data_IF_979086539451
#
_entry.id   IF_979086539451
#
_cell.length_a   1.000
_cell.length_b   1.000
_cell.length_c   1.000
_cell.angle_alpha   90.00
_cell.angle_beta   90.00
_cell.angle_gamma   90.00
#
_symmetry.space_group_name_H-M   'P 1'
#
loop_
_entity.id
_entity.type
_entity.pdbx_description
1 polymer ?
#
# COMPACT_ATOMS: atom_id res chain seq x y z
N UNK A 1 -9.55 7.10 12.87
CA UNK A 1 -10.62 7.83 12.81
C UNK A 1 -10.33 9.45 13.46
N UNK A 2 -10.16 9.53 14.84
CA UNK A 2 -10.05 10.74 15.60
C UNK A 2 -9.07 12.06 14.99
N UNK A 3 -8.18 11.31 14.37
CA UNK A 3 -6.92 12.26 13.43
C UNK A 3 -7.76 12.42 11.91
N UNK A 4 -8.32 11.86 11.67
CA UNK A 4 -8.86 11.77 10.21
C UNK A 4 -9.09 12.88 9.39
N UNK A 5 -8.59 14.40 9.01
CA UNK A 5 -9.63 15.15 8.11
C UNK A 5 -9.42 16.51 8.79
N UNK A 6 -8.76 16.39 10.10
CA UNK A 6 -8.76 17.25 11.39
C UNK A 6 -7.04 18.00 10.99
N UNK A 7 -6.87 18.14 10.11
CA UNK A 7 -4.98 18.77 10.24
C UNK A 7 -5.78 20.33 10.42
N UNK A 8 -4.39 21.16 10.67
CA UNK A 8 -4.78 22.71 11.07
C UNK A 8 -4.76 23.20 9.23
N UNK A 9 -5.54 23.89 9.22
CA UNK A 9 -5.81 24.29 7.80
C UNK A 9 -4.80 25.89 7.24
N UNK A 10 -4.35 26.30 8.82
CA UNK A 10 -3.06 27.32 8.56
C UNK A 10 -1.61 26.68 8.43
N UNK A 11 -1.30 25.40 8.53
CA UNK A 11 -0.33 24.65 8.17
C UNK A 11 -0.35 23.98 7.18
N UNK A 12 0.93 23.63 6.24
CA UNK A 12 0.93 23.38 5.07
C UNK A 12 0.82 21.81 4.76
N UNK A 13 1.06 21.54 5.82
CA UNK A 13 1.20 20.01 6.24
C UNK A 13 1.29 20.12 7.98
N UNK A 14 0.36 19.14 8.74
CA UNK A 14 0.46 19.32 10.26
C UNK A 14 0.94 17.56 10.56
N UNK A 15 2.10 17.64 10.06
CA UNK A 15 3.10 16.48 10.39
C UNK A 15 2.82 16.05 12.24
N UNK A 16 2.50 16.92 12.96
CA UNK A 16 1.94 16.56 14.28
C UNK A 16 0.81 15.80 14.73
N UNK A 17 -0.42 15.89 13.88
CA UNK A 17 -1.38 15.38 13.80
C UNK A 17 -1.63 13.90 13.25
N UNK A 18 -0.43 13.74 12.08
CA UNK A 18 0.12 12.58 11.36
C UNK A 18 0.61 11.84 12.21
N UNK A 19 1.86 12.07 12.67
CA UNK A 19 2.22 11.32 13.77
C UNK A 19 1.80 11.28 14.80
N UNK A 20 0.56 11.44 15.46
CA UNK A 20 0.17 11.11 16.98
C UNK A 20 -0.71 9.83 16.45
N UNK A 21 -1.26 9.99 14.87
CA UNK A 21 -2.84 8.55 14.27
C UNK A 21 -1.48 8.13 14.49
N UNK A 22 -0.28 7.74 13.43
CA UNK A 22 0.83 6.79 12.74
C UNK A 22 1.02 5.89 14.40
N UNK A 23 1.60 6.81 15.50
CA UNK A 23 1.85 5.81 16.45
C UNK A 23 0.76 5.47 16.87
N UNK A 24 -0.29 6.01 17.27
CA UNK A 24 -1.14 4.97 17.94
C UNK A 24 -1.52 3.86 17.53
N UNK A 25 -1.67 3.49 16.06
CA UNK A 25 -2.25 2.81 14.98
C UNK A 25 -0.83 1.65 15.54
N UNK A 26 0.48 2.29 14.81
CA UNK A 26 1.69 1.05 14.94
C UNK A 26 1.68 0.60 16.66
N UNK A 27 1.19 1.29 17.89
CA UNK A 27 1.93 0.77 18.89
C UNK A 27 0.57 -0.51 19.46
N UNK A 28 -0.61 -0.17 18.72
CA UNK A 28 -1.68 -1.27 18.78
C UNK A 28 -1.62 -2.06 17.93
N UNK A 29 -0.95 -1.92 16.88
CA UNK A 29 -1.11 -3.30 15.46
C UNK A 29 0.23 -4.14 16.08
N UNK A 30 1.56 -3.84 16.40
CA UNK A 30 2.70 -4.18 17.27
C UNK A 30 2.53 -4.66 18.77
N UNK A 31 1.41 -4.32 19.29
CA UNK A 31 1.26 -4.86 20.71
C UNK A 31 0.09 -6.36 20.31
N UNK A 32 -0.47 -6.17 19.50
CA UNK A 32 -1.84 -7.23 19.31
C UNK A 32 -0.84 -8.59 18.26
N UNK A 33 0.24 -8.13 17.48
CA UNK A 33 0.90 -8.68 16.90
C UNK A 33 1.74 -9.55 17.76
N UNK A 34 2.87 -8.86 18.10
CA UNK A 34 3.76 -9.78 19.62
C UNK A 34 2.70 -10.70 20.60
N UNK A 35 1.82 -9.75 20.86
CA UNK A 35 1.10 -11.20 21.63
C UNK A 35 0.42 -12.14 21.27
N UNK A 36 0.35 -12.53 19.95
CA UNK A 36 -0.52 -13.14 19.14
C UNK A 36 1.24 -14.16 18.55
N UNK A 37 2.16 -13.65 18.30
CA UNK A 37 3.11 -14.04 17.82
C UNK A 37 4.61 -13.53 18.56
N UNK A 38 4.42 -13.83 19.84
CA UNK A 38 5.81 -13.60 20.66
C UNK A 38 6.94 -13.44 19.94
N UNK A 39 7.63 -14.81 19.03
CA UNK A 39 8.76 -14.80 18.76
C UNK A 39 9.16 -14.20 17.31
N UNK A 40 8.26 -13.22 16.57
CA UNK A 40 8.55 -12.51 15.97
C UNK A 40 8.81 -11.11 15.88
N UNK A 41 9.09 -10.83 14.41
CA UNK A 41 9.75 -9.55 14.90
C UNK A 41 8.34 -8.54 14.29
N UNK A 42 8.71 -6.96 14.57
CA UNK A 42 7.85 -6.31 13.95
C UNK A 42 8.52 -5.46 12.92
N UNK A 43 8.33 -4.06 12.47
CA UNK A 43 9.19 -3.06 11.30
C UNK A 43 8.08 -2.38 10.80
N UNK A 44 7.95 -1.11 11.25
CA UNK A 44 7.18 0.05 11.29
C UNK A 44 7.68 1.13 10.39
N UNK A 45 7.09 1.96 9.54
CA UNK A 45 6.80 3.31 9.08
C UNK A 45 7.91 4.34 10.52
N UNK A 46 7.25 4.18 11.47
CA UNK A 46 7.89 5.43 12.40
C UNK A 46 8.95 5.00 13.36
N UNK A 47 9.31 3.54 13.27
CA UNK A 47 10.53 2.65 13.71
C UNK A 47 11.85 2.31 12.32
N UNK A 48 12.46 3.13 11.92
CA UNK A 48 12.64 3.07 10.46
C UNK A 48 13.92 1.49 10.66
N UNK A 49 14.73 1.13 11.95
CA UNK A 49 15.26 0.31 11.91
C UNK A 49 15.10 -0.94 11.88
N UNK A 50 15.09 -1.28 10.79
CA UNK A 50 14.73 -3.05 10.31
C UNK A 50 15.26 -3.76 11.09
N UNK A 51 14.79 -5.32 11.58
CA UNK A 51 15.28 -6.57 11.97
C UNK A 51 16.00 -7.07 11.03
N UNK A 52 17.27 -7.49 11.26
CA UNK A 52 18.29 -8.28 9.95
C UNK A 52 18.44 -9.81 10.60
N UNK A 53 17.96 -10.78 9.99
CA UNK A 53 18.28 -12.09 9.76
C UNK A 53 17.38 -12.74 10.67
N UNK A 54 16.00 -12.57 10.42
CA UNK A 54 14.73 -12.90 11.33
C UNK A 54 13.72 -13.83 10.42
N UNK A 55 13.17 -14.87 11.00
CA UNK A 55 13.02 -15.55 10.41
C UNK A 55 10.54 -14.83 10.19
N UNK A 56 10.45 -14.48 11.07
CA UNK A 56 9.15 -13.69 11.00
C UNK A 56 9.18 -12.15 11.11
N UNK A 57 9.06 -11.52 10.06
CA UNK A 57 9.17 -10.39 10.16
C UNK A 57 7.61 -9.74 9.66
N UNK A 58 6.70 -9.31 10.70
CA UNK A 58 5.76 -8.00 10.21
C UNK A 58 6.28 -6.49 9.98
N UNK A 59 6.00 -6.24 8.16
CA UNK A 59 6.08 -4.94 7.73
C UNK A 59 4.72 -4.31 7.85
N UNK A 60 4.77 -2.95 8.28
CA UNK A 60 3.69 -2.23 8.63
C UNK A 60 3.72 -0.77 8.09
N UNK A 61 3.04 -0.06 7.71
CA UNK A 61 2.48 1.23 7.89
C UNK A 61 0.99 1.14 8.07
N UNK A 62 1.27 2.26 9.33
CA UNK A 62 0.25 2.57 9.91
C UNK A 62 -0.91 3.48 9.11
N UNK A 63 -0.49 4.47 8.40
CA UNK A 63 -1.36 5.26 7.57
C UNK A 63 -0.82 5.49 5.65
N UNK A 64 -0.86 4.69 5.37
CA UNK A 64 -0.73 4.59 3.58
C UNK A 64 -1.37 5.78 3.01
N UNK A 65 -0.96 6.62 2.57
CA UNK A 65 -1.75 8.26 2.71
C UNK A 65 -1.92 9.00 3.10
N UNK A 66 -0.76 9.08 4.48
CA UNK A 66 -0.80 10.13 5.43
C UNK A 66 -1.55 11.58 4.38
N UNK A 67 -0.96 12.34 3.36
CA UNK A 67 -1.44 13.82 3.11
C UNK A 67 -3.05 13.61 2.79
N UNK A 68 -3.83 12.69 1.98
CA UNK A 68 -4.51 12.47 1.90
C UNK A 68 -5.40 11.84 2.92
N UNK A 69 -5.43 11.87 3.85
CA UNK A 69 -5.45 10.74 5.76
C UNK A 69 -5.56 12.46 6.52
N UNK A 70 -5.06 13.60 6.34
CA UNK A 70 -4.73 14.37 6.73
C UNK A 70 -5.70 15.91 6.46
N UNK A 71 -6.21 15.71 4.68
CA UNK A 71 -7.14 16.31 4.48
C UNK A 71 -8.37 15.99 3.93
N UNK A 72 -8.81 14.79 4.70
CA UNK A 72 -9.88 14.26 4.93
C UNK A 72 -10.37 13.33 3.70
N UNK A 73 -9.60 13.53 2.64
CA UNK A 73 -9.78 12.68 1.46
C UNK A 73 -9.72 11.17 1.48
N UNK A 74 -10.73 10.32 1.13
CA UNK A 74 -11.09 8.78 2.07
C UNK A 74 -9.82 7.64 1.25
N UNK A 75 -8.87 8.05 0.23
CA UNK A 75 -8.40 6.96 -0.42
C UNK A 75 -6.96 6.63 0.44
N UNK A 76 -7.18 6.16 1.80
CA UNK A 76 -5.75 6.15 2.47
C UNK A 76 -6.16 4.45 3.13
N UNK A 77 -5.22 4.02 3.76
CA UNK A 77 -5.17 3.02 4.55
C UNK A 77 -4.01 2.24 5.38
N UNK A 78 -4.40 1.28 6.31
CA UNK A 78 -3.41 0.34 7.30
C UNK A 78 -3.13 -0.32 6.20
N UNK A 79 -1.92 -0.59 6.36
CA UNK A 79 -0.67 -1.97 5.41
C UNK A 79 0.01 -2.66 6.21
N UNK A 80 -0.26 -3.80 5.98
CA UNK A 80 0.26 -4.89 6.92
C UNK A 80 0.66 -6.21 6.00
N UNK A 81 2.42 -6.41 5.97
CA UNK A 81 2.70 -7.50 5.16
C UNK A 81 3.41 -8.10 6.34
N UNK A 82 3.25 -9.91 6.31
CA UNK A 82 4.48 -11.00 6.82
C UNK A 82 5.30 -11.70 5.51
N UNK A 83 6.36 -11.74 5.92
CA UNK A 83 7.33 -12.10 5.51
C UNK A 83 8.22 -13.31 6.50
N UNK A 84 8.54 -14.39 5.86
CA UNK A 84 8.87 -15.70 6.47
C UNK A 84 10.65 -15.91 5.51
N UNK A 85 11.29 -16.05 6.78
CA UNK A 85 12.57 -16.27 5.79
C UNK A 85 12.99 -15.35 4.63
N UNK A 86 12.81 -14.01 4.59
CA UNK A 86 12.72 -12.92 3.72
C UNK A 86 11.59 -12.76 2.50
N UNK A 87 11.36 -14.39 2.34
CA UNK A 87 10.06 -14.42 1.69
C UNK A 87 8.31 -13.15 1.97
N UNK A 88 8.24 -12.81 1.28
CA UNK A 88 7.11 -11.94 1.28
C UNK A 88 5.97 -13.02 1.29
N UNK A 89 5.17 -13.16 2.48
CA UNK A 89 3.68 -14.80 2.32
C UNK A 89 2.34 -13.83 2.39
N UNK A 90 2.08 -12.94 3.28
CA UNK A 90 0.83 -12.14 2.92
C UNK A 90 1.13 -11.01 3.07
N UNK A 91 -0.37 -9.87 2.60
CA UNK A 91 0.00 -8.74 2.36
C UNK A 91 -1.57 -9.15 2.79
N UNK A 92 -2.25 -7.31 3.57
CA UNK A 92 -3.69 -6.99 3.89
C UNK A 92 -3.45 -5.58 3.71
N UNK A 93 -4.66 -5.02 3.53
CA UNK A 93 -4.68 -3.93 3.29
C UNK A 93 -6.59 -2.98 4.06
N UNK A 94 -6.23 -2.48 4.77
CA UNK A 94 -7.83 -1.87 4.66
C UNK A 94 -7.95 -0.20 5.11
N UNK A 95 -8.85 -0.10 4.19
CA UNK A 95 -9.62 1.21 4.09
C UNK A 95 -10.55 1.81 4.71
N UNK A 96 -10.04 2.62 6.07
CA UNK A 96 -11.26 2.52 6.92
C UNK A 96 -12.47 3.11 6.69
N UNK A 97 -12.59 4.11 5.96
CA UNK A 97 -13.68 5.24 5.15
C UNK A 97 -14.39 4.66 4.54
N UNK A 98 -13.99 3.76 3.67
CA UNK A 98 -14.64 3.03 2.73
C UNK A 98 -15.47 1.67 3.31
N UNK A 99 -14.29 1.12 3.83
CA UNK A 99 -15.25 -0.14 4.88
C UNK A 99 -14.21 -1.31 3.76
N UNK A 100 -13.32 -0.74 2.84
CA UNK A 100 -13.14 -1.99 1.83
C UNK A 100 -11.20 -2.99 2.54
N UNK A 101 -11.73 -3.87 2.90
CA UNK A 101 -10.57 -4.99 3.28
C UNK A 101 -10.28 -5.88 1.84
N UNK A 102 -8.87 -5.56 1.71
CA UNK A 102 -8.57 -6.67 0.84
C UNK A 102 -6.45 -7.37 1.53
N UNK A 103 -7.08 -8.31 1.08
CA UNK A 103 -5.69 -9.40 1.62
C UNK A 103 -5.50 -10.21 0.44
N UNK A 104 -3.92 -10.93 0.32
CA UNK A 104 -3.40 -11.17 -0.63
C UNK A 104 -2.55 -12.45 0.33
N UNK A 105 -2.78 -13.90 -0.29
CA UNK A 105 -1.94 -15.12 0.63
C UNK A 105 -1.89 -15.94 -0.39
N UNK A 106 -0.17 -16.71 -1.00
CA UNK A 106 -0.25 -17.64 -2.15
C UNK A 106 -1.04 -17.21 -3.41
N UNK A 107 -1.39 -18.09 -3.92
CA UNK A 107 -2.87 -17.68 -5.33
C UNK A 107 -4.31 -17.02 -5.00
N UNK A 108 -4.78 -16.36 -3.77
CA UNK A 108 -5.29 -16.25 -2.92
C UNK A 108 -5.37 -14.78 -2.66
N UNK A 109 -6.54 -13.78 -3.55
CA UNK A 109 -6.74 -12.58 -3.26
C UNK A 109 -7.95 -12.43 -2.91
N UNK A 110 -8.47 -11.45 -2.24
CA UNK A 110 -9.47 -11.32 -1.68
C UNK A 110 -10.04 -9.38 -1.51
N UNK A 111 -11.02 -8.92 -1.76
CA UNK A 111 -11.51 -8.05 -1.57
C UNK A 111 -13.27 -7.96 -0.60
N UNK A 112 -12.92 -7.66 0.50
CA UNK A 112 -14.59 -7.96 1.25
C UNK A 112 -14.81 -9.55 1.43
N UNK A 113 -13.84 -10.21 1.63
CA UNK A 113 -14.10 -11.66 1.56
C UNK A 113 -14.08 -12.15 0.47
N UNK A 114 -14.28 -11.62 -0.59
CA UNK A 114 -14.91 -11.43 -2.05
C UNK A 114 -13.50 -12.12 -3.11
N UNK A 115 -13.19 -13.53 -4.20
CA UNK A 115 -12.14 -13.24 -4.91
C UNK A 115 -12.20 -12.08 -5.54
N UNK A 116 -11.20 -12.43 -5.99
CA UNK A 116 -10.21 -10.81 -7.02
C UNK A 116 -9.20 -11.34 -7.67
N UNK A 117 -9.08 -10.65 -9.11
CA UNK A 117 -8.38 -10.92 -10.35
C UNK A 117 -7.84 -9.88 -10.70
N UNK A 118 -6.82 -9.87 -10.58
CA UNK A 118 -6.07 -8.34 -11.86
C UNK A 118 -6.09 -8.28 -13.31
N UNK A 119 -6.59 -7.35 -13.84
CA UNK A 119 -6.64 -7.56 -15.25
C UNK A 119 -6.14 -8.57 -16.41
N UNK A 120 -6.17 -9.38 -17.03
CA UNK A 120 -5.58 -9.74 -18.36
C UNK A 120 -5.32 -9.88 -19.70
N UNK A 121 -6.00 -8.32 -19.74
CA UNK A 121 -6.37 -7.53 -21.05
C UNK A 121 -5.23 -5.98 -21.13
N UNK A 122 -4.60 -6.15 -21.73
CA UNK A 122 -3.34 -5.46 -22.18
C UNK A 122 -3.85 -4.29 -23.20
N UNK A 123 -5.44 -4.43 -23.62
CA UNK A 123 -6.15 -3.04 -24.81
C UNK A 123 -5.96 -1.49 -23.86
N UNK A 124 -5.46 -0.79 -24.74
CA UNK A 124 -5.57 0.33 -23.75
C UNK A 124 -6.54 1.46 -24.88
N UNK A 125 -7.49 2.05 -24.04
CA UNK A 125 -8.30 3.00 -24.95
C UNK A 125 -8.29 4.65 -23.98
N UNK A 126 -9.36 5.42 -24.30
CA UNK A 126 -9.31 6.46 -23.81
C UNK A 126 -10.18 6.18 -22.26
N UNK A 127 -10.62 5.09 -21.93
CA UNK A 127 -11.47 4.72 -21.41
C UNK A 127 -10.69 3.99 -19.89
N UNK A 128 -9.50 3.90 -20.56
CA UNK A 128 -8.63 3.09 -19.11
C UNK A 128 -8.38 4.31 -17.92
N UNK A 129 -7.85 3.52 -17.13
CA UNK A 129 -7.45 5.04 -16.33
C UNK A 129 -6.12 4.24 -15.50
N UNK A 130 -4.97 4.70 -14.98
CA UNK A 130 -3.69 4.98 -15.22
C UNK A 130 -3.27 5.51 -13.64
N UNK A 131 -3.55 4.96 -12.59
CA UNK A 131 -3.32 5.39 -11.43
C UNK A 131 -1.63 5.86 -11.21
N UNK A 132 -0.97 7.46 -10.79
CA UNK A 132 0.11 7.51 -10.32
C UNK A 132 0.03 8.23 -8.71
N UNK A 133 1.68 8.45 -8.77
CA UNK A 133 2.13 9.51 -7.48
C UNK A 133 2.14 10.61 -7.53
N UNK A 134 2.14 11.37 -6.64
CA UNK A 134 1.69 13.00 -6.69
C UNK A 134 2.09 13.54 -7.85
N UNK A 135 4.03 13.42 -7.74
CA UNK A 135 4.72 14.09 -8.37
C UNK A 135 5.04 13.54 -9.73
N UNK A 136 4.17 12.68 -10.41
CA UNK A 136 4.40 11.95 -11.83
C UNK A 136 4.59 13.01 -12.87
N UNK A 137 3.84 13.97 -12.42
CA UNK A 137 3.81 15.16 -13.78
C UNK A 137 5.57 16.06 -13.79
N UNK A 138 6.09 16.04 -12.66
CA UNK A 138 7.54 16.79 -12.78
C UNK A 138 8.26 15.77 -13.40
N UNK A 139 8.73 14.43 -13.18
CA UNK A 139 9.29 13.45 -13.64
C UNK A 139 8.83 13.13 -15.07
N UNK A 140 7.14 12.93 -15.46
CA UNK A 140 7.09 12.44 -16.83
C UNK A 140 6.34 13.28 -17.95
N UNK A 141 6.43 13.09 -19.07
CA UNK A 141 5.42 13.75 -19.73
C UNK A 141 5.05 12.16 -20.97
N UNK A 142 3.59 12.19 -20.70
CA UNK A 142 3.09 10.80 -21.37
C UNK A 142 2.17 10.94 -22.47
N UNK A 143 1.84 10.69 -23.44
CA UNK A 143 0.95 10.06 -24.55
C UNK A 143 -0.32 8.88 -24.44
N UNK A 144 -0.20 8.30 -22.90
CA UNK A 144 -1.35 7.46 -22.02
C UNK A 144 -2.78 8.05 -23.13
N UNK A 145 -3.38 6.98 -23.87
CA UNK A 145 -4.70 8.04 -24.21
C UNK A 145 -5.63 7.82 -23.18
N UNK A 146 -5.94 7.05 -21.76
CA UNK A 146 -6.69 7.28 -21.00
C UNK A 146 -6.46 7.86 -19.96
N UNK A 147 -7.26 8.06 -19.10
CA UNK A 147 -7.12 9.13 -17.88
C UNK A 147 -6.13 8.53 -17.13
N UNK A 148 -5.31 9.24 -16.63
CA UNK A 148 -4.29 9.28 -15.59
C UNK A 148 -5.00 10.48 -14.10
N UNK A 149 -4.71 9.68 -12.67
CA UNK A 149 -5.05 9.95 -11.61
C UNK A 149 -4.36 9.47 -10.42
N UNK A 150 -4.12 10.21 -9.98
CA UNK A 150 -3.63 10.19 -8.36
C UNK A 150 -4.69 10.35 -7.54
N UNK A 151 -4.16 9.17 -6.48
CA UNK A 151 -5.38 9.22 -5.25
C UNK A 151 -4.52 9.23 -3.96
N UNK A 152 -3.23 9.50 -3.71
CA UNK A 152 -2.61 9.83 -2.83
C UNK A 152 -2.07 8.68 -1.70
N UNK A 153 -2.53 7.28 -2.19
CA UNK A 153 -2.17 6.07 -1.17
C UNK A 153 -1.37 5.05 -2.25
N UNK A 154 -0.12 4.73 -1.85
CA UNK A 154 0.48 3.45 -2.98
C UNK A 154 -0.34 1.90 -2.84
N UNK A 155 0.07 1.56 -1.62
CA UNK A 155 -1.20 0.44 -1.73
C UNK A 155 -2.38 0.36 -2.15
N UNK A 156 -3.23 1.77 -2.15
CA UNK A 156 -4.84 1.33 -2.37
C UNK A 156 -4.45 1.19 -4.22
N UNK A 157 -3.29 2.37 -4.64
CA UNK A 157 -3.13 2.53 -5.84
C UNK A 157 -3.06 0.41 -6.94
N UNK A 158 -1.79 0.18 -6.12
CA UNK A 158 -1.97 -1.60 -6.02
C UNK A 158 -2.88 -2.63 -5.67
N UNK A 159 -3.53 -2.38 -4.62
CA UNK A 159 -5.10 -2.93 -4.63
C UNK A 159 -5.67 -2.80 -5.99
N UNK A 160 -6.31 -1.57 -5.93
CA UNK A 160 -6.95 -1.57 -7.29
C UNK A 160 -6.99 -1.96 -8.29
N UNK A 161 -5.82 -2.24 -8.54
CA UNK A 161 -4.92 -2.99 -9.89
C UNK A 161 -5.32 -4.61 -9.76
N UNK A 162 -4.75 -4.71 -8.16
CA UNK A 162 -5.45 -6.26 -7.87
C UNK A 162 -7.04 -6.40 -8.08
N UNK A 163 -7.79 -5.65 -7.91
CA UNK A 163 -9.02 -6.08 -8.33
C UNK A 163 -9.51 -5.64 -9.46
N UNK A 164 -8.91 -5.62 -10.38
CA UNK A 164 -8.89 -5.34 -12.10
C UNK A 164 -9.94 -3.90 -12.20
N UNK A 165 -9.99 -2.98 -11.06
CA UNK A 165 -10.64 -1.68 -11.35
C UNK A 165 -10.13 -0.63 -12.24
N UNK A 166 -8.92 -1.00 -12.15
CA UNK A 166 -8.24 -0.11 -13.26
C UNK A 166 -7.11 -0.80 -14.13
N UNK A 167 -6.52 0.09 -14.89
CA UNK A 167 -5.53 -0.45 -15.80
C UNK A 167 -3.97 -0.76 -15.03
N UNK A 168 -3.85 0.36 -14.78
CA UNK A 168 -2.12 0.32 -13.79
C UNK A 168 -1.90 0.91 -12.89
N UNK A 169 -0.86 1.07 -12.20
CA UNK A 169 -0.17 1.77 -11.28
C UNK A 169 0.80 2.05 -11.25
N UNK A 170 1.22 3.46 -11.73
CA UNK A 170 2.98 3.77 -11.48
C UNK A 170 3.66 4.02 -10.03
N UNK A 171 4.16 3.46 -9.76
CA UNK A 171 4.35 4.19 -8.05
C UNK A 171 5.48 5.25 -8.42
N UNK A 172 6.03 5.98 -7.32
CA UNK A 172 7.23 6.72 -6.96
C UNK A 172 7.55 7.03 -5.58
N UNK A 173 9.24 6.88 -5.73
CA UNK A 173 9.43 7.43 -4.30
C UNK A 173 8.22 6.03 -2.69
N UNK A 174 8.56 4.94 -3.20
CA UNK A 174 8.28 4.31 -2.17
C UNK A 174 8.85 3.20 -1.05
N UNK A 175 8.67 3.20 -0.21
CA UNK A 175 9.33 2.36 0.56
C UNK A 175 9.14 0.92 0.90
N UNK A 176 9.70 -0.15 1.46
CA UNK A 176 9.10 -1.60 1.40
C UNK A 176 7.41 -1.76 1.97
N UNK A 177 7.15 -0.83 3.35
CA UNK A 177 5.87 -0.84 3.97
C UNK A 177 5.07 -0.14 2.85
N UNK A 178 5.49 0.39 2.09
CA UNK A 178 4.35 1.16 0.64
C UNK A 178 4.09 -0.07 -0.50
N UNK A 179 4.78 -0.75 -0.10
CA UNK A 179 4.90 -1.87 -1.25
C UNK A 179 4.33 -3.22 -1.29
N UNK A 180 5.08 -3.51 -0.02
CA UNK A 180 5.38 -5.15 0.36
C UNK A 180 3.51 -6.30 0.61
N UNK A 181 2.87 -5.15 0.72
CA UNK A 181 1.31 -5.39 1.22
C UNK A 181 0.38 -5.30 0.05
N UNK A 182 0.73 -4.14 -0.97
CA UNK A 182 -0.11 -4.68 -1.86
C UNK A 182 0.84 -5.27 -3.34
N UNK A 183 1.83 -6.16 -3.46
CA UNK A 183 2.51 -7.04 -3.42
C UNK A 183 2.11 -8.20 -3.54
N UNK A 184 1.43 -8.52 -2.37
CA UNK A 184 1.54 -9.92 -1.88
C UNK A 184 -0.19 -9.74 -2.40
N UNK A 185 -0.94 -9.22 -2.45
CA UNK A 185 -2.22 -8.53 -2.77
C UNK A 185 -2.29 -8.78 -4.65
N UNK A 186 -1.18 -7.97 -5.22
CA UNK A 186 -1.37 -8.28 -6.83
C UNK A 186 -0.71 -9.35 -6.84
N UNK A 187 0.08 -9.95 -6.70
CA UNK A 187 0.40 -11.16 -6.49
C UNK A 187 -0.33 -12.50 -6.37
N UNK A 188 -1.08 -12.63 -5.70
CA UNK A 188 -2.17 -13.46 -4.93
C UNK A 188 -3.27 -12.90 -6.45
N UNK A 189 -3.57 -12.35 -6.61
CA UNK A 189 -4.86 -12.13 -8.12
C UNK A 189 -4.13 -11.85 -9.41
N UNK A 190 -2.62 -12.73 -9.28
CA UNK A 190 -2.31 -12.82 -10.65
C UNK A 190 -1.55 -11.51 -11.60
N UNK A 191 -1.14 -10.46 -11.19
CA UNK A 191 -0.39 -9.63 -11.47
C UNK A 191 0.96 -9.29 -10.62
N UNK A 192 1.41 -8.28 -11.29
CA UNK A 192 2.91 -8.27 -10.66
C UNK A 192 3.42 -6.63 -10.91
N UNK A 193 4.85 -6.70 -10.27
CA UNK A 193 4.94 -4.73 -10.24
C UNK A 193 6.70 -5.29 -11.26
N UNK A 194 6.85 -3.94 -11.83
CA UNK A 194 7.62 -4.03 -12.95
C UNK A 194 8.68 -2.92 -12.37
N UNK A 195 10.13 -2.44 -12.48
CA UNK A 195 10.83 -1.68 -12.55
C UNK A 195 10.45 -0.88 -14.14
N UNK A 196 10.94 0.58 -14.27
CA UNK A 196 11.01 1.06 -15.61
C UNK A 196 11.95 0.40 -16.64
N UNK A 197 13.04 -0.83 -16.34
CA UNK A 197 13.42 -1.13 -17.31
C UNK A 197 12.63 -2.53 -17.53
N UNK A 198 11.57 -2.94 -17.24
CA UNK A 198 11.00 -4.32 -17.24
C UNK A 198 10.88 -5.12 -16.60
N UNK A 199 11.95 -5.13 -15.59
CA UNK A 199 12.75 -6.14 -14.38
C UNK A 199 11.98 -6.11 -13.43
N UNK A 200 11.36 -7.59 -13.61
CA UNK A 200 10.27 -7.76 -12.24
C UNK A 200 10.35 -7.77 -10.81
N UNK A 201 9.71 -6.95 -10.56
CA UNK A 201 10.59 -6.15 -8.69
C UNK A 201 9.81 -7.49 -7.87
N UNK A 202 10.64 -8.26 -6.78
CA UNK A 202 10.63 -8.80 -5.95
C UNK A 202 10.62 -8.18 -4.57
N UNK A 203 10.15 -8.41 -3.59
CA UNK A 203 10.49 -8.30 -2.20
C UNK A 203 11.44 -8.45 -1.55
N UNK A 204 12.41 -9.44 -1.96
CA UNK A 204 13.82 -9.86 -1.90
C UNK A 204 14.77 -8.95 -2.51
N UNK A 205 14.51 -7.58 -3.81
CA UNK A 205 15.35 -7.10 -4.10
C UNK A 205 15.45 -5.88 -3.01
N UNK A 206 14.82 -5.62 -2.00
CA UNK A 206 14.67 -4.50 -0.83
C UNK A 206 15.41 -5.34 0.47
#
# INVERSE_FOLDING_TARGET
MRHYGHADPQLKYDMSLVTQADLEVQSFLEQKILAAYPHHHFFGEENPIAPVNVDHLWVVDPVDGTAVFSTGFPIWGISISHFHEGELKLGVFYMPVTDELYSGMGKKALHNRKPIRARVDDSVDNEAVLLTYSRFHHDFRTDFPGKIRSMGSSVAHIAFVARGAVWGALLGRVHIWDIAPGLAILRAAGGEIRDLNGKIFNSEDY
#
